data_IF_398008049583
#
_entry.id   IF_398008049583
#
_cell.length_a   1.000
_cell.length_b   1.000
_cell.length_c   1.000
_cell.angle_alpha   90.00
_cell.angle_beta   90.00
_cell.angle_gamma   90.00
#
_symmetry.space_group_name_H-M   'P 1'
#
loop_
_entity.id
_entity.type
_entity.pdbx_description
1 polymer ?
#
# COMPACT_ATOMS: atom_id res chain seq x y z
N UNK A 1 45.08 -4.75 -1.17
CA UNK A 1 45.65 -3.45 -1.03
C UNK A 1 43.81 -2.81 -0.99
N UNK A 2 43.51 -2.57 0.02
CA UNK A 2 43.62 -1.02 0.59
C UNK A 2 43.06 -0.38 -0.30
N UNK A 3 42.32 0.97 0.60
CA UNK A 3 41.53 1.20 1.23
C UNK A 3 40.15 1.38 1.13
N UNK A 4 38.79 1.44 2.19
CA UNK A 4 37.74 1.79 2.15
C UNK A 4 38.22 2.40 3.37
N UNK A 5 37.91 4.02 3.54
CA UNK A 5 38.10 5.13 4.40
C UNK A 5 36.79 5.12 4.91
N UNK A 6 36.63 4.93 5.97
CA UNK A 6 35.16 5.21 7.08
C UNK A 6 34.82 6.75 6.92
N UNK A 7 33.77 6.61 6.92
CA UNK A 7 32.73 8.35 7.63
C UNK A 7 32.05 7.46 8.30
N UNK A 8 32.18 7.91 9.87
CA UNK A 8 31.47 7.22 11.02
C UNK A 8 30.29 8.26 11.24
N UNK A 9 28.91 7.94 11.29
CA UNK A 9 27.76 8.68 12.43
C UNK A 9 27.74 10.31 12.66
N UNK A 10 27.11 11.14 12.02
CA UNK A 10 26.24 12.08 12.75
C UNK A 10 24.95 11.77 13.17
N UNK A 11 24.25 11.91 14.72
CA UNK A 11 23.09 11.16 14.72
C UNK A 11 22.40 12.65 14.99
N UNK A 12 21.38 12.47 13.81
CA UNK A 12 20.78 13.95 14.11
C UNK A 12 19.43 13.36 14.53
N UNK A 13 19.02 13.45 15.92
CA UNK A 13 17.67 13.19 16.47
C UNK A 13 16.92 14.49 15.98
N UNK A 14 16.22 14.69 14.95
CA UNK A 14 14.79 15.62 14.57
C UNK A 14 13.89 15.15 14.98
N UNK A 15 13.50 15.71 15.93
CA UNK A 15 11.68 16.04 16.68
C UNK A 15 10.91 15.35 16.28
N UNK A 16 10.47 14.47 16.32
CA UNK A 16 8.25 14.28 15.79
C UNK A 16 8.01 15.69 16.19
N UNK A 17 7.63 16.39 15.35
CA UNK A 17 6.96 17.77 15.38
C UNK A 17 5.65 17.16 14.29
N UNK A 18 5.00 17.07 15.27
CA UNK A 18 3.06 16.81 14.72
C UNK A 18 2.95 17.49 13.31
N UNK A 19 2.76 17.37 11.81
CA UNK A 19 2.18 17.54 10.76
C UNK A 19 1.01 17.14 11.21
N UNK A 20 -0.08 17.77 12.03
CA UNK A 20 -1.34 17.86 11.63
C UNK A 20 -2.04 18.81 11.09
N UNK A 21 -2.72 18.55 9.89
CA UNK A 21 -3.84 19.58 9.63
C UNK A 21 -3.46 20.81 8.52
N UNK A 22 -2.94 20.55 7.49
CA UNK A 22 -3.71 21.45 6.59
C UNK A 22 -4.25 20.86 5.15
N UNK A 23 -5.32 19.48 5.45
CA UNK A 23 -6.28 19.97 4.45
C UNK A 23 -7.03 20.91 4.46
N UNK A 24 -6.37 21.76 3.41
CA UNK A 24 -7.93 23.01 2.79
C UNK A 24 -8.75 22.41 2.83
N UNK A 25 -9.57 22.51 3.72
CA UNK A 25 -11.34 22.24 3.41
C UNK A 25 -11.46 23.26 2.82
N UNK A 26 -11.65 23.33 1.38
CA UNK A 26 -12.16 24.28 0.50
C UNK A 26 -14.03 23.96 0.46
N UNK A 27 -14.30 24.68 1.60
CA UNK A 27 -15.71 24.42 1.77
C UNK A 27 -16.21 25.41 1.00
N UNK A 28 -16.65 24.14 -0.15
CA UNK A 28 -17.81 24.64 -1.01
C UNK A 28 -18.83 24.28 -0.27
N UNK A 29 -19.70 24.80 0.10
CA UNK A 29 -21.04 25.34 0.46
C UNK A 29 -21.90 24.65 0.00
N UNK A 30 -22.91 22.99 0.90
CA UNK A 30 -23.63 22.53 0.26
C UNK A 30 -25.08 23.58 -0.47
N UNK A 31 -24.89 23.97 -1.55
CA UNK A 31 -25.80 24.81 -2.25
C UNK A 31 -26.55 23.63 -2.18
N UNK A 32 -27.33 22.49 -1.46
CA UNK A 32 -28.24 21.52 -1.62
C UNK A 32 -29.96 22.30 -1.59
N UNK A 33 -30.07 23.09 -1.59
CA UNK A 33 -31.15 23.94 -1.61
C UNK A 33 -31.80 24.79 -2.45
N UNK A 34 -30.90 24.76 -3.62
CA UNK A 34 -31.36 25.21 -5.24
C UNK A 34 -32.23 24.40 -5.88
N UNK A 35 -32.76 23.17 -5.22
CA UNK A 35 -33.25 22.11 -6.49
C UNK A 35 -34.82 22.12 -6.24
N UNK A 36 -35.33 23.14 -5.70
CA UNK A 36 -36.63 22.98 -5.03
C UNK A 36 -37.49 24.21 -5.29
N UNK A 37 -37.04 25.09 -6.59
CA UNK A 37 -37.45 26.46 -6.89
C UNK A 37 -37.40 26.96 -8.15
N UNK A 38 -37.29 26.00 -9.13
CA UNK A 38 -37.43 26.15 -10.34
C UNK A 38 -38.57 25.10 -11.20
N UNK A 39 -39.59 26.15 -10.32
CA UNK A 39 -40.93 25.71 -10.48
C UNK A 39 -41.28 26.38 -11.61
N UNK A 40 -41.50 26.38 -12.52
CA UNK A 40 -41.79 26.13 -14.13
C UNK A 40 -42.62 27.27 -13.65
N UNK A 41 -42.70 28.43 -14.08
CA UNK A 41 -43.16 29.93 -13.93
C UNK A 41 -43.97 29.50 -15.70
N UNK A 42 -44.58 28.33 -15.59
CA UNK A 42 -45.68 27.60 -16.47
C UNK A 42 -46.78 29.15 -15.70
N UNK A 43 -46.43 29.97 -16.30
CA UNK A 43 -47.81 30.79 -16.03
C UNK A 43 -48.83 29.79 -16.75
N UNK A 44 -50.22 29.74 -15.53
CA UNK A 44 -50.99 28.59 -15.68
C UNK A 44 -51.85 29.28 -16.98
N UNK A 45 -51.21 28.25 -18.51
CA UNK A 45 -52.00 28.33 -19.20
C UNK A 45 -53.29 27.51 -19.00
N UNK A 46 -53.89 28.22 -18.90
CA UNK A 46 -55.13 28.40 -17.99
C UNK A 46 -56.25 27.00 -19.02
N UNK A 47 -56.09 25.70 -18.88
CA UNK A 47 -56.87 24.96 -19.07
C UNK A 47 -58.58 25.02 -18.89
N UNK A 48 -58.77 26.39 -19.53
CA UNK A 48 -60.14 26.57 -19.34
C UNK A 48 -60.99 26.08 -20.44
N UNK A 49 -60.98 24.69 -20.34
CA UNK A 49 -62.16 23.50 -21.17
C UNK A 49 -63.09 23.89 -20.26
N UNK A 50 -63.62 24.86 -20.92
CA UNK A 50 -65.18 25.44 -19.70
C UNK A 50 -65.58 26.32 -19.50
N UNK A 51 -65.43 27.23 -20.24
CA UNK A 51 -66.68 28.60 -20.32
C UNK A 51 -67.58 28.56 -21.11
N UNK A 52 -68.38 27.73 -20.72
CA UNK A 52 -70.05 27.50 -21.37
C UNK A 52 -70.60 28.76 -20.78
N UNK A 53 -71.00 29.89 -22.03
CA UNK A 53 -71.81 30.51 -21.70
C UNK A 53 -72.45 31.12 -20.80
N UNK A 54 -71.55 32.72 -20.42
CA UNK A 54 -72.37 34.00 -20.79
C UNK A 54 -71.58 34.58 -22.10
N UNK A 55 -72.49 35.06 -22.92
CA UNK A 55 -71.97 36.02 -23.81
C UNK A 55 -71.63 37.29 -23.27
N UNK A 56 -70.14 37.68 -24.08
CA UNK A 56 -69.05 38.53 -23.71
C UNK A 56 -70.20 40.19 -24.16
N UNK A 57 -70.77 40.03 -25.15
CA UNK A 57 -71.62 41.03 -25.59
C UNK A 57 -73.49 40.62 -26.05
N UNK A 58 -73.91 41.46 -25.22
CA UNK A 58 -75.23 41.58 -25.53
C UNK A 58 -75.82 42.70 -26.07
N UNK A 59 -77.28 43.11 -26.54
CA UNK A 59 -77.67 44.00 -26.89
C UNK A 59 -77.57 44.99 -25.90
N UNK A 60 -78.09 45.15 -24.57
CA UNK A 60 -78.31 45.81 -23.28
C UNK A 60 -76.87 46.79 -23.71
N UNK A 61 -75.57 45.83 -23.70
CA UNK A 61 -73.91 45.95 -22.72
C UNK A 61 -73.25 46.15 -24.35
N UNK A 62 -73.32 46.51 -25.39
CA UNK A 62 -72.56 46.93 -26.71
C UNK A 62 -71.89 47.75 -26.33
N UNK A 63 -72.24 48.91 -26.40
CA UNK A 63 -71.35 50.31 -26.21
C UNK A 63 -70.46 50.24 -24.75
N UNK A 64 -70.40 49.53 -23.74
CA UNK A 64 -69.46 49.14 -22.85
C UNK A 64 -68.74 47.95 -23.25
N UNK A 65 -69.34 47.06 -23.89
CA UNK A 65 -68.16 46.01 -24.25
C UNK A 65 -68.19 46.56 -25.62
N UNK A 66 -67.69 47.58 -26.35
CA UNK A 66 -67.02 48.11 -27.60
C UNK A 66 -65.79 48.61 -26.68
N UNK A 67 -66.25 49.80 -25.58
CA UNK A 67 -65.19 50.40 -25.51
C UNK A 67 -64.65 50.22 -24.28
N UNK A 68 -64.79 48.73 -23.67
CA UNK A 68 -63.48 48.05 -23.12
C UNK A 68 -62.67 47.39 -24.11
N UNK A 69 -62.98 46.80 -25.63
CA UNK A 69 -62.78 45.76 -26.26
C UNK A 69 -61.76 47.63 -26.88
N UNK A 70 -62.00 48.14 -27.51
CA UNK A 70 -61.09 49.36 -27.33
C UNK A 70 -59.80 49.57 -26.74
N UNK A 71 -60.43 49.52 -25.20
CA UNK A 71 -59.52 50.10 -24.16
C UNK A 71 -58.05 49.14 -24.03
N UNK A 72 -58.91 47.83 -24.40
CA UNK A 72 -57.85 46.64 -24.29
C UNK A 72 -56.68 46.36 -25.91
N UNK A 73 -57.56 46.77 -26.93
CA UNK A 73 -56.38 47.06 -27.53
C UNK A 73 -55.74 47.73 -27.93
N UNK A 74 -56.49 49.05 -27.63
CA UNK A 74 -55.50 49.86 -27.58
C UNK A 74 -54.25 49.89 -26.44
N UNK A 75 -54.18 49.39 -25.72
CA UNK A 75 -53.51 48.75 -24.47
C UNK A 75 -52.15 47.73 -25.02
N UNK A 76 -53.29 47.05 -26.16
CA UNK A 76 -52.23 45.86 -26.48
C UNK A 76 -51.43 46.64 -28.06
N UNK A 77 -51.45 48.05 -27.91
CA UNK A 77 -50.95 48.69 -29.31
C UNK A 77 -51.55 48.50 -30.47
N UNK A 78 -52.83 48.39 -30.39
CA UNK A 78 -53.46 48.09 -31.65
C UNK A 78 -54.53 49.66 -31.83
N UNK A 79 -54.82 50.18 -32.93
CA UNK A 79 -55.44 51.52 -33.62
C UNK A 79 -56.83 51.37 -32.90
N UNK A 80 -57.53 51.88 -32.32
CA UNK A 80 -58.66 52.67 -31.83
C UNK A 80 -60.03 51.99 -32.82
N UNK A 81 -60.82 51.67 -32.34
CA UNK A 81 -61.93 51.62 -32.95
C UNK A 81 -62.90 52.08 -33.47
N UNK A 82 -62.61 53.57 -32.84
CA UNK A 82 -63.80 54.90 -33.56
C UNK A 82 -62.64 55.51 -34.38
N UNK A 83 -63.70 56.10 -34.88
CA UNK A 83 -63.44 57.51 -35.89
C UNK A 83 -62.67 58.53 -35.33
N UNK A 84 -61.46 59.26 -35.67
CA UNK A 84 -61.24 60.21 -35.23
C UNK A 84 -62.34 61.68 -35.66
N UNK A 85 -63.26 62.15 -34.57
CA UNK A 85 -64.25 62.97 -35.09
C UNK A 85 -63.60 64.22 -35.72
N UNK A 86 -63.96 64.52 -37.25
CA UNK A 86 -64.08 65.20 -38.18
C UNK A 86 -65.03 66.43 -38.18
N UNK A 87 -64.65 67.21 -37.37
CA UNK A 87 -65.87 68.13 -37.15
C UNK A 87 -66.81 68.27 -35.68
N UNK A 88 -68.03 69.32 -35.85
CA UNK A 88 -68.63 69.59 -34.13
C UNK A 88 -69.88 68.35 -34.34
N UNK A 89 -69.31 67.12 -34.16
CA UNK A 89 -70.18 66.16 -34.10
C UNK A 89 -69.61 65.16 -33.32
N UNK A 90 -70.45 65.57 -31.67
CA UNK A 90 -70.40 64.49 -30.12
C UNK A 90 -70.35 63.21 -30.04
N UNK A 91 -70.71 62.27 -31.11
CA UNK A 91 -70.89 61.25 -30.83
C UNK A 91 -69.71 60.32 -32.02
N UNK A 92 -68.86 59.60 -31.47
CA UNK A 92 -67.78 58.77 -31.99
C UNK A 92 -68.48 57.30 -32.66
N UNK A 93 -68.52 57.04 -33.94
CA UNK A 93 -69.28 56.39 -34.71
C UNK A 93 -67.89 55.33 -34.53
N UNK A 94 -68.62 54.25 -34.55
CA UNK A 94 -67.97 52.09 -34.35
C UNK A 94 -66.83 52.85 -35.97
N UNK A 95 -66.02 52.32 -36.55
CA UNK A 95 -65.42 52.00 -37.92
C UNK A 95 -65.29 50.70 -37.99
N UNK A 96 -66.11 50.28 -39.10
CA UNK A 96 -66.34 48.68 -39.22
C UNK A 96 -64.94 48.23 -39.80
N UNK A 97 -64.50 49.24 -40.90
CA UNK A 97 -63.00 48.77 -41.33
C UNK A 97 -61.91 48.34 -40.16
N UNK A 98 -61.78 49.52 -39.43
CA UNK A 98 -60.68 49.45 -38.02
C UNK A 98 -61.19 48.29 -37.29
N UNK A 99 -62.06 47.76 -37.23
CA UNK A 99 -62.42 46.54 -36.21
C UNK A 99 -62.30 45.39 -37.42
N UNK A 100 -62.78 44.96 -38.56
CA UNK A 100 -62.01 43.93 -39.46
C UNK A 100 -60.49 43.95 -39.68
N UNK A 101 -59.76 45.47 -39.22
CA UNK A 101 -58.40 45.15 -39.63
C UNK A 101 -58.02 44.66 -38.19
N UNK A 102 -57.89 45.67 -37.25
CA UNK A 102 -58.03 45.04 -35.74
C UNK A 102 -57.70 43.34 -35.70
N UNK A 103 -59.24 42.66 -36.01
CA UNK A 103 -59.23 41.56 -35.96
C UNK A 103 -58.40 40.49 -36.93
N UNK A 104 -57.90 41.05 -38.01
CA UNK A 104 -56.99 40.30 -38.58
C UNK A 104 -55.60 40.32 -38.49
N UNK A 105 -55.14 41.85 -37.79
CA UNK A 105 -53.82 41.64 -36.94
C UNK A 105 -54.06 40.84 -35.67
N UNK A 106 -54.91 40.50 -34.89
CA UNK A 106 -55.18 39.80 -33.41
C UNK A 106 -55.30 38.45 -34.44
N UNK A 107 -55.40 38.16 -34.86
CA UNK A 107 -55.59 36.78 -35.65
C UNK A 107 -54.12 36.07 -36.49
N UNK A 108 -53.45 37.27 -36.74
CA UNK A 108 -52.08 37.41 -37.30
C UNK A 108 -51.20 37.12 -36.19
N UNK A 109 -50.97 37.94 -35.07
CA UNK A 109 -50.85 37.92 -33.87
C UNK A 109 -50.39 36.50 -32.75
N UNK A 110 -51.76 36.02 -33.05
CA UNK A 110 -52.33 35.03 -32.37
C UNK A 110 -51.52 33.57 -32.77
N UNK A 111 -51.67 34.02 -34.61
CA UNK A 111 -50.79 32.65 -34.96
C UNK A 111 -49.45 32.71 -34.36
N UNK A 112 -48.50 34.13 -34.58
CA UNK A 112 -47.05 33.91 -34.13
C UNK A 112 -46.93 33.79 -33.25
N UNK A 113 -47.38 34.29 -31.96
CA UNK A 113 -47.78 34.03 -30.58
C UNK A 113 -47.59 32.17 -30.08
N UNK A 114 -48.71 31.97 -31.42
CA UNK A 114 -48.28 30.02 -31.01
C UNK A 114 -47.27 29.41 -31.63
N UNK A 115 -46.77 30.07 -32.54
CA UNK A 115 -45.50 29.89 -32.83
C UNK A 115 -44.25 29.90 -32.60
N UNK A 116 -44.32 31.53 -31.73
CA UNK A 116 -43.14 31.64 -30.68
C UNK A 116 -43.29 30.91 -29.44
N UNK A 117 -44.26 30.10 -28.94
CA UNK A 117 -44.39 29.62 -28.11
C UNK A 117 -44.08 27.86 -28.40
N UNK A 118 -44.77 27.63 -29.22
CA UNK A 118 -43.98 26.04 -29.88
C UNK A 118 -42.45 26.06 -29.74
N UNK A 119 -41.85 27.32 -30.41
CA UNK A 119 -40.65 27.20 -30.47
C UNK A 119 -39.73 27.00 -29.13
N UNK A 120 -40.39 28.20 -28.05
CA UNK A 120 -40.09 28.20 -26.60
C UNK A 120 -40.02 26.66 -26.50
N UNK A 121 -41.33 25.90 -26.33
CA UNK A 121 -41.24 24.58 -25.76
C UNK A 121 -40.70 23.74 -26.55
N UNK A 122 -40.26 23.63 -27.60
CA UNK A 122 -39.48 23.03 -28.28
C UNK A 122 -37.55 23.12 -27.89
N UNK A 123 -37.07 24.45 -27.07
CA UNK A 123 -36.19 24.83 -26.77
C UNK A 123 -36.05 24.27 -25.52
N UNK A 124 -37.04 24.49 -24.70
CA UNK A 124 -37.21 24.12 -23.28
C UNK A 124 -37.37 22.21 -23.32
N UNK A 125 -37.58 21.95 -23.92
CA UNK A 125 -37.87 19.95 -23.69
C UNK A 125 -35.82 19.68 -24.44
N UNK A 126 -35.01 20.25 -25.01
CA UNK A 126 -33.31 20.26 -25.70
C UNK A 126 -32.88 20.71 -23.95
N UNK A 127 -33.27 21.81 -23.72
CA UNK A 127 -32.40 22.13 -22.30
C UNK A 127 -32.73 21.04 -21.49
N UNK A 128 -34.03 20.79 -21.71
CA UNK A 128 -34.27 19.39 -20.31
C UNK A 128 -33.31 18.27 -20.59
N UNK A 129 -32.92 17.95 -21.74
CA UNK A 129 -32.56 16.78 -22.30
C UNK A 129 -31.05 17.00 -21.93
N UNK A 130 -30.36 18.29 -22.10
CA UNK A 130 -28.93 18.28 -22.56
C UNK A 130 -28.36 18.67 -20.40
N UNK A 131 -29.37 19.26 -19.47
CA UNK A 131 -29.32 19.02 -18.23
C UNK A 131 -29.15 17.52 -17.52
N UNK A 132 -30.20 16.85 -18.02
CA UNK A 132 -30.12 15.78 -17.92
C UNK A 132 -28.63 14.61 -18.34
N UNK A 133 -28.39 15.35 -19.47
CA UNK A 133 -26.97 14.67 -19.98
C UNK A 133 -25.93 14.77 -18.56
N UNK A 134 -26.08 16.14 -18.48
CA UNK A 134 -24.60 17.14 -17.44
C UNK A 134 -24.58 16.02 -16.51
N UNK A 135 -26.10 16.08 -16.05
CA UNK A 135 -26.47 15.56 -14.73
C UNK A 135 -26.15 14.01 -14.73
N UNK A 136 -25.68 13.52 -15.54
CA UNK A 136 -25.46 11.78 -15.87
C UNK A 136 -23.99 11.56 -15.85
N UNK A 137 -23.10 12.66 -17.01
CA UNK A 137 -21.88 12.96 -16.76
C UNK A 137 -21.38 13.30 -15.55
N UNK A 138 -22.06 14.51 -14.68
CA UNK A 138 -21.15 14.93 -13.10
C UNK A 138 -21.24 13.48 -13.00
N UNK A 139 -22.70 12.73 -12.26
CA UNK A 139 -22.45 11.43 -11.42
C UNK A 139 -21.32 10.55 -11.61
N UNK A 140 -21.19 10.16 -12.95
CA UNK A 140 -20.31 9.17 -13.16
C UNK A 140 -18.94 9.47 -12.83
N UNK A 141 -18.52 10.95 -13.73
CA UNK A 141 -17.03 11.72 -13.03
C UNK A 141 -17.10 11.61 -11.73
N UNK A 142 -18.01 11.62 -10.43
CA UNK A 142 -18.44 11.48 -9.39
C UNK A 142 -17.82 10.41 -8.82
N UNK A 143 -18.70 9.22 -9.30
CA UNK A 143 -18.25 7.85 -9.05
C UNK A 143 -16.74 7.59 -9.12
N UNK A 144 -16.59 7.65 -10.35
CA UNK A 144 -14.83 7.62 -11.08
C UNK A 144 -13.69 8.31 -9.48
N UNK A 145 -14.03 9.31 -9.23
CA UNK A 145 -13.43 9.73 -8.56
C UNK A 145 -13.64 9.07 -6.51
N UNK A 146 -14.85 8.74 -6.52
CA UNK A 146 -14.75 8.29 -5.23
C UNK A 146 -14.16 6.86 -5.50
N UNK A 147 -14.19 5.57 -6.93
CA UNK A 147 -13.36 4.76 -7.23
C UNK A 147 -11.84 5.07 -6.48
N UNK A 148 -11.79 5.86 -7.50
CA UNK A 148 -10.20 6.45 -7.96
C UNK A 148 -9.40 6.92 -6.31
N UNK A 149 -10.23 7.59 -5.32
CA UNK A 149 -9.66 7.73 -4.01
C UNK A 149 -9.88 6.21 -2.85
N UNK A 150 -11.22 5.52 -3.09
CA UNK A 150 -10.71 4.44 -2.71
C UNK A 150 -9.52 3.17 -2.48
N UNK A 151 -8.91 3.17 -4.53
CA UNK A 151 -7.94 2.91 -4.53
C UNK A 151 -6.37 3.35 -4.11
N UNK A 152 -6.28 4.56 -3.73
CA UNK A 152 -5.09 5.69 -3.71
C UNK A 152 -5.24 5.11 -2.28
N UNK A 153 -6.05 4.89 -1.86
CA UNK A 153 -5.81 4.72 0.23
C UNK A 153 -5.81 3.10 0.29
N UNK A 154 -6.20 2.26 -0.62
CA UNK A 154 -6.01 0.94 -0.65
C UNK A 154 -4.22 0.55 -0.75
N UNK A 155 -3.58 1.63 -1.73
CA UNK A 155 -2.35 1.94 -2.52
C UNK A 155 -1.20 2.21 -0.88
N UNK A 156 -2.10 3.43 -0.25
CA UNK A 156 -1.08 4.09 0.15
C UNK A 156 -0.84 2.95 1.88
N UNK A 157 -1.94 1.89 1.76
CA UNK A 157 -1.88 0.95 3.15
C UNK A 157 -0.76 0.03 3.06
N UNK A 158 -1.00 -0.54 1.35
CA UNK A 158 0.05 -1.58 0.62
C UNK A 158 1.58 -0.93 0.80
N UNK A 159 1.94 0.49 0.62
CA UNK A 159 2.90 0.92 0.44
C UNK A 159 3.43 0.80 2.33
N UNK A 160 2.66 1.81 3.02
CA UNK A 160 3.13 1.74 4.28
C UNK A 160 3.62 0.10 5.33
N UNK A 161 2.40 -1.02 4.58
CA UNK A 161 3.29 -2.04 4.79
C UNK A 161 4.26 -2.17 4.33
N UNK A 162 4.16 -2.41 3.34
CA UNK A 162 5.80 -2.63 2.98
C UNK A 162 6.80 -1.59 3.05
N UNK A 163 6.68 -0.74 3.48
CA UNK A 163 7.67 0.37 4.04
C UNK A 163 7.96 -0.32 5.75
N UNK A 164 7.11 -0.55 6.53
CA UNK A 164 7.32 -1.53 7.66
C UNK A 164 8.02 -2.28 7.69
N UNK A 165 8.00 -3.71 6.14
CA UNK A 165 8.36 -4.89 6.20
C UNK A 165 10.08 -4.23 6.07
N UNK A 166 10.18 -3.21 5.07
CA UNK A 166 11.88 -3.02 4.94
C UNK A 166 12.22 -2.49 5.70
N UNK A 167 12.06 -1.80 6.87
CA UNK A 167 12.28 -1.20 8.36
C UNK A 167 13.07 -2.43 8.77
N UNK A 168 12.04 -3.62 9.28
CA UNK A 168 12.31 -4.83 10.17
C UNK A 168 13.03 -5.63 9.15
N UNK A 169 13.25 -5.24 8.27
CA UNK A 169 14.79 -6.38 7.11
C UNK A 169 15.99 -5.60 7.19
N UNK A 170 15.92 -4.15 7.29
CA UNK A 170 16.88 -3.20 7.76
C UNK A 170 17.52 -3.74 8.75
N UNK A 171 16.55 -3.77 9.72
CA UNK A 171 17.04 -4.01 11.27
C UNK A 171 17.66 -5.61 11.36
N UNK A 172 17.30 -5.93 10.84
CA UNK A 172 17.47 -7.52 11.16
C UNK A 172 18.57 -7.91 10.30
N UNK A 173 19.29 -7.43 9.22
CA UNK A 173 20.14 -7.11 8.10
C UNK A 173 21.56 -6.14 9.05
N UNK A 174 20.59 -5.29 9.37
CA UNK A 174 22.38 -4.92 10.48
C UNK A 174 22.46 -5.38 11.90
N UNK A 175 21.37 -6.54 12.19
CA UNK A 175 21.95 -7.52 13.41
C UNK A 175 22.54 -8.45 12.38
N UNK A 176 22.84 -8.71 11.84
CA UNK A 176 23.24 -10.00 11.06
C UNK A 176 24.75 -9.74 11.00
N UNK A 177 24.95 -8.33 10.18
CA UNK A 177 26.38 -7.42 10.34
C UNK A 177 27.13 -7.44 11.49
N UNK A 178 26.20 -7.23 12.62
CA UNK A 178 26.88 -7.08 13.86
C UNK A 178 26.99 -7.82 14.58
N UNK A 179 26.86 -9.40 14.41
CA UNK A 179 27.19 -10.67 14.45
C UNK A 179 28.55 -11.27 13.75
N UNK A 180 28.29 -10.99 12.22
CA UNK A 180 29.38 -11.29 11.64
C UNK A 180 30.83 -10.90 12.37
N UNK A 181 30.72 -9.14 12.65
CA UNK A 181 31.77 -8.53 12.74
C UNK A 181 32.24 -9.10 14.23
N UNK A 182 31.30 -9.41 15.14
CA UNK A 182 31.69 -10.18 16.82
C UNK A 182 32.28 -11.60 15.98
N UNK A 183 31.83 -12.27 15.09
CA UNK A 183 32.49 -13.75 15.03
C UNK A 183 34.08 -13.45 13.98
N UNK A 184 34.28 -12.49 13.38
CA UNK A 184 35.25 -12.14 12.61
C UNK A 184 36.56 -11.25 14.03
N UNK A 185 36.04 -10.47 14.74
CA UNK A 185 37.23 -10.56 15.83
C UNK A 185 37.36 -11.55 16.40
N UNK A 186 36.40 -12.81 17.23
CA UNK A 186 36.91 -14.05 17.71
C UNK A 186 37.83 -14.83 17.02
N UNK A 187 37.67 -14.62 15.73
CA UNK A 187 38.59 -16.10 14.83
C UNK A 187 39.97 -15.05 14.65
N UNK A 188 39.47 -13.74 14.34
CA UNK A 188 41.06 -12.91 14.73
C UNK A 188 41.84 -13.02 15.96
N UNK A 189 41.39 -12.94 17.28
CA UNK A 189 41.80 -12.69 18.49
C UNK A 189 42.20 -14.20 19.02
N UNK A 190 41.61 -15.54 18.25
CA UNK A 190 42.06 -16.56 18.37
C UNK A 190 42.93 -16.81 17.42
N UNK A 191 43.39 -16.69 15.90
CA UNK A 191 44.36 -16.50 15.05
C UNK A 191 45.77 -15.80 15.50
N UNK A 192 45.54 -14.50 16.58
CA UNK A 192 46.87 -14.50 17.09
C UNK A 192 46.97 -15.04 18.22
N UNK A 193 46.46 -15.80 19.27
CA UNK A 193 46.79 -16.39 20.41
C UNK A 193 47.05 -17.64 19.61
N UNK A 194 46.77 -18.38 18.84
CA UNK A 194 47.25 -19.46 17.91
C UNK A 194 48.76 -19.10 17.84
N UNK A 195 48.58 -18.02 16.84
CA UNK A 195 50.06 -17.88 16.44
C UNK A 195 51.26 -17.84 17.71
N UNK A 196 50.53 -17.23 19.09
CA UNK A 196 51.37 -16.99 20.17
C UNK A 196 52.25 -18.08 20.58
N UNK A 197 50.83 -19.05 20.70
CA UNK A 197 51.26 -20.27 21.61
C UNK A 197 52.05 -21.72 20.39
N UNK A 198 51.71 -21.36 19.12
CA UNK A 198 52.43 -22.06 18.32
C UNK A 198 54.12 -21.32 18.58
N UNK A 199 54.36 -20.04 18.21
CA UNK A 199 55.95 -19.51 18.39
C UNK A 199 56.51 -20.08 20.28
N UNK A 200 55.93 -20.46 20.95
CA UNK A 200 56.09 -20.61 22.54
C UNK A 200 56.58 -22.16 22.43
N UNK A 201 55.62 -22.96 21.64
CA UNK A 201 56.06 -24.41 20.96
C UNK A 201 57.49 -24.24 20.42
N UNK A 202 57.33 -23.72 19.29
CA UNK A 202 59.01 -23.57 18.47
C UNK A 202 59.90 -23.43 19.46
N UNK A 203 59.73 -22.22 20.06
CA UNK A 203 61.29 -22.01 21.20
C UNK A 203 61.13 -23.16 22.14
N UNK A 204 60.06 -23.90 23.01
CA UNK A 204 60.78 -24.84 23.47
C UNK A 204 61.02 -26.38 23.26
N UNK A 205 60.56 -26.36 21.80
CA UNK A 205 61.34 -27.36 21.07
C UNK A 205 62.56 -27.17 20.90
N UNK A 206 62.98 -26.28 20.15
CA UNK A 206 64.36 -25.56 20.01
C UNK A 206 65.52 -25.61 21.14
N UNK A 207 64.92 -25.64 22.08
CA UNK A 207 65.58 -25.37 23.49
C UNK A 207 65.96 -27.28 23.83
N UNK A 208 64.87 -27.98 23.39
CA UNK A 208 64.81 -29.20 23.39
C UNK A 208 65.56 -30.21 22.32
N UNK A 209 65.46 -29.46 21.12
CA UNK A 209 66.17 -29.58 20.38
C UNK A 209 68.48 -29.63 20.07
N UNK A 210 68.64 -28.20 21.28
CA UNK A 210 69.83 -28.02 21.41
C UNK A 210 70.42 -28.63 22.61
N UNK A 211 69.93 -29.17 23.38
CA UNK A 211 69.90 -29.90 24.77
C UNK A 211 69.93 -31.71 24.11
N UNK A 212 69.80 -31.67 23.12
CA UNK A 212 69.57 -33.06 22.83
C UNK A 212 70.92 -32.77 22.12
N UNK A 213 71.21 -32.06 20.84
CA UNK A 213 72.50 -31.84 20.31
C UNK A 213 73.45 -31.82 21.25
N UNK A 214 73.52 -31.37 22.52
CA UNK A 214 74.52 -30.80 23.64
C UNK A 214 75.07 -32.61 24.05
N UNK A 215 73.77 -32.98 24.56
CA UNK A 215 74.14 -34.59 24.97
C UNK A 215 74.52 -35.53 23.75
N UNK A 216 74.80 -35.55 22.89
CA UNK A 216 75.13 -35.73 21.11
C UNK A 216 76.24 -35.62 21.28
N UNK A 217 76.63 -34.70 21.25
CA UNK A 217 78.19 -34.04 21.11
C UNK A 217 78.84 -33.93 22.52
N UNK A 218 78.57 -33.67 23.71
CA UNK A 218 79.16 -33.74 24.81
C UNK A 218 79.63 -35.91 25.09
N UNK A 219 78.95 -36.52 24.39
CA UNK A 219 79.59 -38.24 24.20
C UNK A 219 80.70 -38.39 23.47
N UNK A 220 80.91 -37.65 22.49
CA UNK A 220 81.78 -38.05 21.63
C UNK A 220 83.47 -37.83 22.49
N UNK A 221 83.63 -36.88 22.88
CA UNK A 221 84.36 -36.27 24.26
C UNK A 221 84.69 -37.29 25.63
N UNK A 222 83.75 -37.87 25.40
CA UNK A 222 83.74 -39.01 27.07
C UNK A 222 83.38 -40.16 26.55
N UNK A 223 84.75 -40.91 26.41
CA UNK A 223 84.67 -42.32 26.34
C UNK A 223 83.75 -42.68 27.54
N UNK A 224 82.51 -43.62 27.20
CA UNK A 224 81.54 -43.88 28.40
C UNK A 224 82.72 -45.01 29.07
N UNK A 225 82.92 -44.74 30.14
CA UNK A 225 82.88 -46.22 31.11
C UNK A 225 81.45 -46.65 31.50
N UNK A 226 80.68 -47.13 31.01
CA UNK A 226 79.81 -48.21 31.80
C UNK A 226 79.97 -48.19 33.32
N UNK A 227 79.44 -47.50 34.04
CA UNK A 227 79.26 -47.72 35.54
C UNK A 227 78.12 -47.88 35.66
N UNK A 228 78.28 -49.60 35.42
CA UNK A 228 76.94 -50.47 35.74
C UNK A 228 76.84 -49.99 37.76
N UNK A 229 75.55 -48.83 38.11
CA UNK A 229 75.46 -48.34 38.81
C UNK A 229 75.10 -49.95 39.41
N UNK A 230 75.25 -50.37 39.99
CA UNK A 230 74.71 -51.32 41.33
C UNK A 230 73.23 -51.16 41.54
N UNK A 231 72.41 -51.62 41.56
CA UNK A 231 70.76 -51.54 42.12
C UNK A 231 70.85 -51.68 43.80
N UNK A 232 71.80 -50.81 44.24
CA UNK A 232 72.06 -50.94 45.68
C UNK A 232 71.26 -49.57 46.67
N UNK A 233 69.79 -50.61 47.25
CA UNK A 233 68.97 -49.54 47.75
C UNK A 233 69.75 -48.53 48.62
N UNK A 234 69.76 -47.07 48.30
CA UNK A 234 69.59 -46.10 49.42
C UNK A 234 68.33 -45.67 49.79
N UNK A 235 67.59 -45.51 50.70
CA UNK A 235 67.15 -44.72 51.41
C UNK A 235 66.98 -42.78 50.87
N UNK A 236 65.78 -42.37 50.71
CA UNK A 236 65.57 -40.91 50.45
C UNK A 236 65.49 -40.49 48.74
N UNK A 237 64.37 -40.44 48.33
CA UNK A 237 63.45 -39.06 47.70
C UNK A 237 63.61 -39.24 46.20
N UNK A 238 62.53 -39.63 45.76
CA UNK A 238 62.37 -39.48 44.66
C UNK A 238 62.30 -39.89 43.27
N UNK A 239 61.86 -41.48 42.98
CA UNK A 239 61.19 -41.77 42.02
C UNK A 239 60.46 -40.79 40.87
N UNK A 240 60.82 -40.46 40.30
CA UNK A 240 59.82 -40.09 39.13
C UNK A 240 58.64 -40.64 39.01
N UNK A 241 57.43 -40.02 39.72
CA UNK A 241 56.48 -40.72 40.48
C UNK A 241 55.23 -41.33 38.46
N UNK A 242 55.51 -42.85 39.20
CA UNK A 242 55.04 -43.61 38.67
C UNK A 242 53.82 -43.39 38.85
N UNK A 243 53.08 -43.32 40.35
CA UNK A 243 52.20 -42.88 40.71
C UNK A 243 51.25 -41.14 40.02
N UNK A 244 52.64 -40.58 39.82
CA UNK A 244 51.90 -39.37 39.20
C UNK A 244 51.29 -39.67 37.61
N UNK A 245 52.27 -40.37 36.73
CA UNK A 245 52.04 -40.61 35.77
C UNK A 245 50.59 -41.87 35.75
N UNK A 246 50.32 -42.95 36.71
CA UNK A 246 49.26 -43.43 36.85
C UNK A 246 48.23 -42.27 37.03
N UNK A 247 48.58 -41.56 38.24
CA UNK A 247 47.22 -40.83 38.65
C UNK A 247 46.82 -39.79 37.34
N UNK A 248 47.51 -39.36 36.44
CA UNK A 248 47.43 -38.51 35.70
C UNK A 248 46.41 -39.23 34.39
N UNK A 249 46.76 -39.98 34.05
CA UNK A 249 46.20 -41.46 33.16
C UNK A 249 44.70 -41.43 33.74
N UNK A 250 44.53 -41.71 35.23
CA UNK A 250 43.15 -41.96 35.49
C UNK A 250 42.64 -41.01 35.79
N UNK A 251 42.95 -39.61 36.09
CA UNK A 251 42.63 -38.72 36.09
C UNK A 251 42.01 -38.31 34.29
N UNK A 252 42.09 -38.68 33.95
CA UNK A 252 42.00 -38.16 32.20
C UNK A 252 40.74 -39.59 31.75
N UNK A 253 40.85 -40.74 32.19
CA UNK A 253 39.51 -41.44 32.64
C UNK A 253 38.46 -41.16 33.22
N UNK A 254 38.80 -40.11 34.45
CA UNK A 254 37.58 -39.82 35.58
C UNK A 254 36.93 -38.61 35.05
N UNK A 255 38.07 -37.93 33.70
CA UNK A 255 37.86 -36.68 33.20
C UNK A 255 36.75 -37.27 32.36
N UNK A 256 37.36 -38.12 31.44
CA UNK A 256 36.21 -38.08 30.03
C UNK A 256 34.85 -39.22 30.96
N UNK A 257 35.04 -40.16 31.54
CA UNK A 257 34.01 -40.37 32.61
C UNK A 257 32.33 -39.11 33.08
N UNK A 258 33.62 -38.45 33.75
CA UNK A 258 32.46 -37.21 33.92
C UNK A 258 31.80 -36.38 32.77
N UNK A 259 32.42 -36.55 31.29
CA UNK A 259 32.04 -35.69 30.38
C UNK A 259 31.28 -36.64 29.84
N UNK A 260 31.14 -38.30 29.45
CA UNK A 260 30.32 -39.28 29.45
C UNK A 260 28.67 -39.04 30.40
N UNK A 261 28.99 -38.79 31.26
CA UNK A 261 27.54 -38.44 32.16
C UNK A 261 26.90 -37.33 32.10
N UNK A 262 27.91 -36.31 31.53
CA UNK A 262 27.15 -34.98 31.17
C UNK A 262 26.33 -34.89 30.01
N UNK A 263 27.01 -35.44 29.14
CA UNK A 263 26.54 -35.99 27.72
C UNK A 263 25.26 -36.68 27.70
N UNK A 264 25.54 -37.63 28.19
CA UNK A 264 24.14 -38.70 28.72
C UNK A 264 23.00 -37.83 29.65
N UNK A 265 23.10 -36.87 30.33
CA UNK A 265 22.25 -35.87 31.02
C UNK A 265 21.78 -34.95 30.13
N UNK A 266 22.38 -34.40 29.16
CA UNK A 266 22.27 -33.67 28.04
C UNK A 266 21.40 -34.44 26.87
N UNK A 267 21.61 -35.65 26.56
CA UNK A 267 20.81 -36.73 25.97
C UNK A 267 19.42 -36.62 26.61
N UNK A 268 19.34 -37.24 27.91
CA UNK A 268 17.96 -37.67 28.41
C UNK A 268 17.22 -36.21 28.84
N UNK A 269 17.89 -34.70 28.57
CA UNK A 269 17.07 -33.74 28.51
C UNK A 269 16.23 -33.47 27.15
N UNK A 270 17.05 -34.25 26.22
CA UNK A 270 16.78 -33.93 24.84
C UNK A 270 15.91 -34.68 24.41
N UNK A 271 15.68 -36.05 25.14
CA UNK A 271 14.89 -37.22 24.77
C UNK A 271 13.34 -36.80 25.61
N UNK A 272 13.58 -36.07 26.76
CA UNK A 272 12.25 -35.87 27.23
C UNK A 272 11.57 -34.76 26.92
N UNK A 273 12.58 -33.36 25.81
CA UNK A 273 12.01 -32.33 25.24
C UNK A 273 11.40 -32.71 24.15
N UNK A 274 11.53 -33.54 23.61
CA UNK A 274 11.03 -34.34 22.15
C UNK A 274 9.79 -34.97 22.69
N UNK A 275 9.92 -35.89 23.74
CA UNK A 275 8.55 -36.80 23.89
C UNK A 275 7.02 -35.48 24.86
N UNK A 276 8.09 -34.48 25.44
CA UNK A 276 6.44 -33.17 25.47
C UNK A 276 6.16 -33.01 24.33
N UNK A 277 7.06 -32.53 23.40
CA UNK A 277 6.60 -31.81 22.20
C UNK A 277 5.40 -32.89 21.62
N UNK A 278 5.97 -33.89 21.85
CA UNK A 278 5.40 -35.10 20.86
C UNK A 278 3.90 -34.97 21.30
N UNK A 279 3.91 -35.50 22.68
CA UNK A 279 1.99 -35.19 23.79
C UNK A 279 1.37 -34.08 23.19
N UNK A 280 2.15 -32.82 23.33
CA UNK A 280 1.61 -31.64 22.82
C UNK A 280 0.82 -31.44 21.52
N UNK A 281 1.70 -31.99 20.43
CA UNK A 281 1.16 -32.24 19.01
C UNK A 281 -0.34 -33.27 18.91
N UNK A 282 -0.16 -34.29 19.85
CA UNK A 282 -1.44 -35.29 19.88
C UNK A 282 -2.49 -34.57 21.01
N UNK A 283 -2.45 -34.00 21.77
CA UNK A 283 -3.39 -33.14 22.47
C UNK A 283 -4.48 -32.41 21.52
N UNK A 284 -5.62 -32.98 21.98
CA UNK A 284 -6.87 -32.72 20.70
C UNK A 284 -6.89 -31.10 21.05
N UNK A 285 -6.47 -30.61 19.67
CA UNK A 285 -7.16 -28.69 19.91
C UNK A 285 -8.51 -28.80 19.44
N UNK A 286 -9.25 -28.26 20.53
CA UNK A 286 -10.46 -28.28 20.53
C UNK A 286 -10.56 -26.62 19.03
N UNK A 287 -11.22 -27.42 18.17
CA UNK A 287 -11.51 -26.31 17.11
C UNK A 287 -12.86 -25.77 17.84
N UNK A 288 -12.47 -24.46 18.24
CA UNK A 288 -13.67 -23.33 18.51
C UNK A 288 -14.76 -23.68 17.86
N UNK A 289 -15.91 -23.51 17.27
CA UNK A 289 -16.65 -23.65 16.64
C UNK A 289 -17.31 -22.36 16.35
N UNK A 290 -16.68 -21.37 15.40
CA UNK A 290 -17.33 -20.45 14.76
C UNK A 290 -18.96 -20.18 14.20
N UNK A 291 -19.27 -19.35 15.62
CA UNK A 291 -20.95 -18.87 15.88
C UNK A 291 -20.89 -18.40 14.09
N UNK A 292 -21.99 -18.96 13.33
CA UNK A 292 -22.74 -18.18 12.54
C UNK A 292 -23.71 -18.98 12.31
N UNK A 293 -25.41 -17.94 13.27
CA UNK A 293 -26.69 -18.32 13.07
C UNK A 293 -27.01 -18.87 11.73
N UNK A 294 -28.20 -19.26 11.99
CA UNK A 294 -29.51 -20.21 11.42
C UNK A 294 -29.74 -19.91 9.51
N UNK A 295 -29.99 -20.67 8.70
CA UNK A 295 -31.62 -21.79 9.28
C UNK A 295 -31.76 -22.35 8.37
N UNK A 296 -32.48 -23.35 8.91
CA UNK A 296 -33.42 -24.15 8.24
C UNK A 296 -32.86 -25.34 7.75
N UNK A 297 -33.56 -26.36 8.27
CA UNK A 297 -34.05 -28.31 7.98
C UNK A 297 -33.32 -29.06 7.80
N UNK A 298 -33.12 -29.86 8.69
CA UNK A 298 -33.75 -31.40 8.42
C UNK A 298 -33.25 -32.42 7.72
N UNK A 299 -32.51 -33.51 8.81
CA UNK A 299 -32.36 -35.10 8.20
C UNK A 299 -31.73 -35.69 9.62
N UNK A 300 -32.57 -36.55 10.21
CA UNK A 300 -31.54 -37.14 11.40
C UNK A 300 -31.42 -38.36 10.76
N UNK A 301 -29.88 -38.85 10.71
CA UNK A 301 -29.84 -40.52 11.45
C UNK A 301 -28.85 -40.57 11.92
N UNK A 302 -29.00 -41.27 13.21
CA UNK A 302 -28.03 -42.08 14.43
C UNK A 302 -26.83 -42.55 14.08
N UNK A 303 -25.92 -42.49 14.97
CA UNK A 303 -25.31 -43.84 15.72
C UNK A 303 -23.69 -43.91 15.30
N UNK A 304 -22.66 -43.37 15.91
CA UNK A 304 -21.50 -44.42 16.67
C UNK A 304 -21.36 -44.21 18.12
N UNK A 305 -21.33 -44.89 18.26
CA UNK A 305 -21.51 -44.94 20.18
C UNK A 305 -20.57 -44.19 20.76
N UNK A 306 -20.59 -43.36 21.78
CA UNK A 306 -19.78 -43.34 22.90
C UNK A 306 -18.48 -44.25 23.66
N UNK A 307 -17.92 -43.63 24.27
CA UNK A 307 -17.17 -44.37 25.60
C UNK A 307 -15.90 -45.19 25.24
N UNK A 308 -14.88 -44.48 25.09
CA UNK A 308 -13.57 -45.24 26.42
C UNK A 308 -12.93 -44.16 26.60
N UNK A 309 -12.93 -43.26 27.58
CA UNK A 309 -11.94 -42.85 28.98
C UNK A 309 -11.41 -41.64 28.34
N UNK A 310 -11.90 -40.61 28.91
CA UNK A 310 -10.93 -39.48 29.58
C UNK A 310 -9.82 -40.25 30.25
N UNK A 311 -8.80 -40.56 29.83
CA UNK A 311 -7.30 -40.43 30.48
C UNK A 311 -7.11 -39.29 31.18
N UNK A 312 -7.05 -39.12 32.11
CA UNK A 312 -6.73 -37.79 32.79
C UNK A 312 -5.66 -37.24 32.34
N UNK A 313 -5.84 -36.14 32.03
CA UNK A 313 -4.74 -35.17 32.15
C UNK A 313 -3.32 -35.25 32.73
N UNK A 314 -3.22 -35.94 33.12
CA UNK A 314 -2.08 -35.85 35.05
C UNK A 314 -1.64 -37.70 34.02
N UNK A 315 -2.04 -38.48 34.16
CA UNK A 315 -1.46 -39.61 33.38
C UNK A 315 -0.71 -39.56 32.20
N UNK A 316 -1.02 -38.79 31.12
CA UNK A 316 -0.46 -38.28 29.58
C UNK A 316 1.36 -38.38 29.88
N UNK A 317 1.73 -37.51 30.77
CA UNK A 317 3.17 -37.28 31.03
C UNK A 317 3.87 -38.99 31.19
N UNK A 318 3.15 -39.60 31.73
CA UNK A 318 4.22 -40.86 31.86
C UNK A 318 4.11 -42.12 31.38
N UNK A 319 2.83 -41.44 30.23
CA UNK A 319 3.51 -42.55 28.83
C UNK A 319 4.60 -43.10 28.45
N UNK A 320 4.76 -44.83 28.12
CA UNK A 320 6.17 -45.00 27.67
C UNK A 320 6.11 -44.57 26.04
N UNK A 321 7.70 -44.20 25.42
CA UNK A 321 7.60 -43.39 24.26
C UNK A 321 7.15 -44.66 23.48
N UNK A 322 6.86 -45.62 24.05
CA UNK A 322 6.31 -46.61 22.79
C UNK A 322 4.83 -46.40 22.80
N UNK A 323 4.02 -46.08 23.82
CA UNK A 323 2.37 -45.56 23.65
C UNK A 323 2.71 -43.98 22.87
N UNK A 324 3.28 -43.38 23.06
CA UNK A 324 3.32 -41.47 22.19
C UNK A 324 3.32 -42.41 20.84
N UNK A 325 4.39 -43.11 20.33
CA UNK A 325 4.64 -43.64 18.85
C UNK A 325 3.28 -43.80 18.53
N UNK A 326 2.90 -44.88 19.18
CA UNK A 326 1.24 -45.32 18.41
C UNK A 326 0.19 -44.74 18.70
N UNK A 327 -0.03 -44.14 19.52
CA UNK A 327 -0.78 -42.61 19.39
C UNK A 327 -0.95 -42.06 18.34
N UNK A 328 0.35 -41.20 18.02
CA UNK A 328 0.23 -40.27 16.80
C UNK A 328 0.62 -41.12 15.63
N UNK A 329 0.75 -42.28 15.44
CA UNK A 329 0.57 -43.43 14.45
C UNK A 329 -0.77 -43.37 14.18
N UNK A 330 -1.47 -43.81 14.59
CA UNK A 330 -2.96 -43.96 14.93
C UNK A 330 -4.08 -43.21 14.69
N UNK A 331 -3.23 -41.29 15.27
CA UNK A 331 -3.83 -40.29 14.84
C UNK A 331 -3.99 -39.78 13.45
N UNK A 332 -2.45 -40.22 12.66
CA UNK A 332 -2.56 -39.85 11.48
C UNK A 332 -3.07 -41.05 10.15
N UNK A 333 -3.28 -42.29 10.76
CA UNK A 333 -3.92 -43.36 10.25
C UNK A 333 -5.39 -42.55 10.02
N UNK A 334 -6.11 -42.31 11.23
CA UNK A 334 -7.40 -41.85 11.55
C UNK A 334 -7.51 -40.70 10.39
N UNK A 335 -6.82 -39.57 10.34
CA UNK A 335 -7.07 -38.56 9.45
C UNK A 335 -6.48 -39.04 8.10
N UNK A 336 -5.74 -39.64 7.70
CA UNK A 336 -5.74 -40.28 6.38
C UNK A 336 -7.27 -40.87 5.85
N UNK A 337 -7.98 -41.71 6.73
CA UNK A 337 -8.95 -42.35 6.30
C UNK A 337 -10.20 -41.60 5.91
N UNK A 338 -9.82 -40.42 6.81
CA UNK A 338 -11.18 -38.89 6.74
C UNK A 338 -10.99 -38.55 5.01
N UNK A 339 -9.98 -38.35 4.96
CA UNK A 339 -9.20 -37.60 3.61
C UNK A 339 -9.69 -38.72 2.74
N UNK A 340 -9.34 -39.60 2.64
CA UNK A 340 -9.56 -40.93 1.77
C UNK A 340 -10.60 -41.24 1.61
N UNK A 341 -11.52 -40.99 2.32
CA UNK A 341 -13.05 -41.24 2.20
C UNK A 341 -14.15 -39.69 1.64
N UNK A 342 -12.93 -38.82 1.98
CA UNK A 342 -13.52 -37.36 0.91
C UNK A 342 -13.45 -37.44 -0.20
N UNK A 343 -12.15 -37.90 -0.61
CA UNK A 343 -11.65 -38.04 -2.38
C UNK A 343 -12.46 -38.89 -3.00
N UNK A 344 -12.70 -40.01 -1.94
CA UNK A 344 -13.70 -41.37 -2.36
C UNK A 344 -14.69 -40.32 -2.85
N UNK A 345 -15.55 -40.16 -2.18
CA UNK A 345 -17.32 -38.93 -2.26
C UNK A 345 -17.07 -38.27 -3.47
N UNK A 346 -15.82 -37.05 -3.72
CA UNK A 346 -15.81 -36.37 -4.31
C UNK A 346 -15.52 -37.11 -6.12
N UNK A 347 -15.05 -38.21 -5.87
CA UNK A 347 -14.81 -38.95 -7.19
C UNK A 347 -16.24 -39.59 -7.87
N UNK A 348 -17.07 -40.06 -6.76
CA UNK A 348 -18.16 -40.56 -6.79
C UNK A 348 -19.12 -39.62 -7.52
N UNK A 349 -18.87 -38.18 -6.77
CA UNK A 349 -20.10 -37.22 -6.80
C UNK A 349 -19.81 -37.15 -8.80
N UNK A 350 -18.57 -37.27 -9.02
CA UNK A 350 -18.13 -36.68 -10.40
C UNK A 350 -18.55 -37.52 -11.13
N UNK A 351 -18.55 -38.99 -10.40
CA UNK A 351 -18.91 -39.88 -11.77
C UNK A 351 -20.75 -40.37 -11.91
N UNK A 352 -21.26 -39.36 -10.41
CA UNK A 352 -22.77 -39.42 -10.64
C UNK A 352 -23.31 -38.59 -11.85
N UNK A 353 -22.69 -37.18 -11.67
CA UNK A 353 -22.65 -36.61 -12.86
C UNK A 353 -23.11 -37.43 -14.16
N UNK A 354 -22.26 -38.44 -14.57
CA UNK A 354 -22.23 -39.14 -15.72
C UNK A 354 -23.44 -40.04 -16.30
N UNK A 355 -24.34 -40.64 -15.32
CA UNK A 355 -25.22 -41.51 -15.33
C UNK A 355 -26.49 -41.54 -14.91
N UNK A 356 -26.60 -40.52 -14.07
CA UNK A 356 -28.57 -39.75 -13.89
C UNK A 356 -28.47 -38.44 -14.16
N UNK A 357 -28.94 -38.73 -15.46
CA UNK A 357 -29.73 -37.48 -15.63
C UNK A 357 -30.65 -36.83 -14.93
N UNK A 358 -31.45 -35.87 -14.38
CA UNK A 358 -32.63 -34.96 -14.43
C UNK A 358 -31.36 -34.16 -13.53
N UNK A 359 -31.77 -32.50 -13.29
CA UNK A 359 -32.88 -31.67 -14.10
C UNK A 359 -32.31 -30.47 -14.73
N UNK A 360 -33.01 -30.09 -15.84
CA UNK A 360 -33.13 -28.63 -16.66
C UNK A 360 -32.53 -27.60 -15.40
N UNK A 361 -31.76 -26.88 -15.54
CA UNK A 361 -31.59 -25.42 -15.48
C UNK A 361 -30.46 -25.00 -15.44
N UNK A 362 -29.35 -25.30 -14.57
CA UNK A 362 -28.10 -24.79 -14.26
C UNK A 362 -26.82 -25.27 -14.50
N UNK A 363 -26.58 -26.98 -15.29
CA UNK A 363 -25.04 -27.38 -15.97
C UNK A 363 -25.24 -27.12 -17.59
N UNK A 364 -24.64 -26.22 -17.78
CA UNK A 364 -24.18 -26.58 -19.45
C UNK A 364 -23.25 -26.95 -19.50
N UNK A 365 -23.82 -28.13 -20.66
CA UNK A 365 -22.99 -29.66 -21.22
C UNK A 365 -21.50 -28.71 -21.48
N UNK A 366 -20.37 -30.09 -21.71
CA UNK A 366 -19.32 -29.72 -21.85
C UNK A 366 -18.75 -29.04 -22.96
N UNK A 367 -20.11 -29.82 -24.27
CA UNK A 367 -20.28 -29.96 -25.54
C UNK A 367 -20.59 -28.53 -26.05
N UNK A 368 -21.46 -27.49 -25.11
CA UNK A 368 -21.91 -26.41 -25.55
C UNK A 368 -21.26 -24.91 -24.85
N UNK A 369 -20.10 -25.81 -23.87
CA UNK A 369 -19.18 -24.90 -23.37
C UNK A 369 -18.05 -24.50 -24.63
N UNK A 370 -17.76 -25.85 -25.13
CA UNK A 370 -16.69 -26.12 -26.39
C UNK A 370 -17.26 -25.32 -27.68
N UNK A 371 -18.35 -25.32 -27.63
CA UNK A 371 -19.05 -24.53 -29.25
C UNK A 371 -19.30 -23.25 -28.44
N UNK A 372 -19.49 -22.51 -26.84
CA UNK A 372 -19.06 -21.07 -26.83
C UNK A 372 -18.23 -20.90 -26.93
N UNK A 373 -17.14 -21.29 -26.47
CA UNK A 373 -15.95 -21.06 -26.63
C UNK A 373 -15.41 -20.91 -27.86
N UNK A 374 -15.33 -21.54 -29.14
CA UNK A 374 -15.28 -21.40 -30.30
C UNK A 374 -16.10 -20.41 -30.96
N UNK A 375 -17.45 -20.16 -30.36
CA UNK A 375 -17.88 -18.33 -30.78
C UNK A 375 -17.66 -17.23 -30.54
N UNK A 376 -16.97 -17.34 -29.06
CA UNK A 376 -16.31 -16.27 -28.47
C UNK A 376 -14.78 -15.90 -29.22
N UNK A 377 -14.09 -17.02 -29.45
CA UNK A 377 -12.83 -16.68 -30.64
C UNK A 377 -12.99 -16.24 -31.72
N UNK A 378 -14.31 -16.58 -32.50
CA UNK A 378 -14.46 -15.63 -33.28
C UNK A 378 -15.12 -14.67 -33.04
N UNK A 379 -15.72 -14.28 -32.51
CA UNK A 379 -15.83 -13.00 -31.76
C UNK A 379 -14.62 -12.16 -31.33
N UNK A 380 -14.11 -12.31 -30.59
CA UNK A 380 -12.70 -12.38 -30.28
C UNK A 380 -11.81 -11.56 -31.62
N UNK A 381 -11.84 -12.54 -32.80
CA UNK A 381 -11.05 -12.55 -33.85
C UNK A 381 -11.56 -11.29 -34.44
N UNK A 382 -12.60 -10.86 -34.52
CA UNK A 382 -13.74 -10.14 -35.52
C UNK A 382 -13.77 -8.94 -34.45
N UNK A 383 -13.06 -8.67 -33.34
CA UNK A 383 -12.41 -7.50 -32.61
C UNK A 383 -11.54 -6.88 -32.84
N UNK A 384 -10.46 -8.09 -32.88
CA UNK A 384 -9.12 -7.72 -33.04
C UNK A 384 -8.97 -7.04 -34.95
N UNK A 385 -9.79 -8.01 -35.45
CA UNK A 385 -9.55 -6.71 -36.67
C UNK A 385 -9.97 -5.48 -37.07
N UNK A 386 -11.20 -5.35 -36.11
CA UNK A 386 -12.05 -4.10 -36.22
C UNK A 386 -11.45 -3.06 -35.24
N UNK A 387 -10.59 -3.73 -34.58
CA UNK A 387 -9.27 -2.95 -33.43
C UNK A 387 -8.18 -2.29 -34.39
N UNK A 388 -8.05 -3.10 -35.61
CA UNK A 388 -6.86 -3.05 -36.52
C UNK A 388 -6.96 -1.79 -37.66
N UNK A 389 -8.43 -2.28 -37.56
CA UNK A 389 -8.74 -1.33 -38.78
C UNK A 389 -9.16 0.31 -38.31
N UNK A 390 -9.34 0.41 -37.15
CA UNK A 390 -10.11 1.90 -35.50
C UNK A 390 -8.37 2.21 -36.37
N UNK A 391 -7.66 1.80 -35.67
CA UNK A 391 -5.87 1.85 -35.45
C UNK A 391 -5.66 2.87 -36.72
N UNK A 392 -5.90 1.99 -37.61
CA UNK A 392 -5.38 2.41 -38.94
C UNK A 392 -6.25 3.56 -39.41
N UNK A 393 -7.58 3.63 -39.10
CA UNK A 393 -8.32 4.96 -39.62
C UNK A 393 -7.17 6.26 -38.64
N UNK A 394 -6.96 5.91 -37.48
CA UNK A 394 -6.57 6.68 -36.09
C UNK A 394 -5.34 7.46 -36.71
N UNK A 395 -4.22 6.88 -37.41
CA UNK A 395 -2.95 6.79 -37.54
C UNK A 395 -3.53 7.96 -39.45
N UNK A 396 -4.27 7.40 -40.08
CA UNK A 396 -4.60 8.09 -40.80
C UNK A 396 -5.28 9.73 -40.47
N UNK A 397 -6.10 9.49 -39.86
CA UNK A 397 -6.21 11.50 -39.20
C UNK A 397 -5.43 12.26 -38.73
N UNK A 398 -4.65 11.31 -37.89
CA UNK A 398 -3.64 12.01 -37.26
C UNK A 398 -2.44 12.41 -38.13
N UNK A 399 -1.97 11.63 -39.30
CA UNK A 399 -1.26 12.14 -40.38
C UNK A 399 -2.00 13.03 -40.98
N UNK A 400 -3.70 13.63 -41.43
CA UNK A 400 -4.09 14.64 -41.91
C UNK A 400 -4.35 15.84 -40.74
N UNK A 401 -4.37 15.74 -39.83
CA UNK A 401 -4.61 16.77 -38.60
C UNK A 401 -3.55 17.12 -38.04
N UNK A 402 -2.83 16.80 -38.24
CA UNK A 402 -1.39 17.47 -38.42
C UNK A 402 -0.64 18.65 -39.16
N UNK A 403 -1.36 19.75 -38.96
CA UNK A 403 -0.50 20.89 -39.62
C UNK A 403 0.48 20.88 -38.70
N UNK A 404 1.81 20.80 -39.33
CA UNK A 404 3.36 20.94 -38.76
C UNK A 404 3.72 22.29 -37.80
N UNK A 405 3.12 23.48 -38.20
CA UNK A 405 2.51 24.74 -37.63
C UNK A 405 2.17 24.51 -36.05
N UNK A 406 0.84 23.53 -35.44
CA UNK A 406 0.75 23.48 -34.52
C UNK A 406 1.41 22.55 -33.46
N UNK A 407 1.92 21.50 -34.27
CA UNK A 407 3.37 20.61 -33.80
C UNK A 407 4.38 21.42 -32.97
N UNK A 408 4.87 22.58 -33.53
CA UNK A 408 5.59 23.47 -33.74
C UNK A 408 5.22 24.46 -32.68
N UNK A 409 4.65 25.18 -32.18
CA UNK A 409 3.80 25.99 -31.37
C UNK A 409 3.83 25.56 -29.90
N UNK A 410 3.45 24.15 -30.01
CA UNK A 410 3.46 23.36 -28.67
C UNK A 410 4.42 22.96 -28.22
N UNK A 411 5.45 22.56 -29.28
CA UNK A 411 6.84 22.38 -28.86
C UNK A 411 7.43 23.55 -28.44
N UNK A 412 7.42 24.48 -29.12
CA UNK A 412 8.20 26.06 -28.43
C UNK A 412 7.63 26.36 -26.80
N UNK A 413 6.41 26.10 -26.77
CA UNK A 413 5.78 26.55 -25.56
C UNK A 413 6.20 25.35 -24.21
N UNK A 414 6.83 24.48 -24.75
CA UNK A 414 6.78 23.68 -23.54
C UNK A 414 8.56 24.05 -23.73
N UNK A 415 9.40 24.25 -24.38
CA UNK A 415 11.00 24.50 -24.21
C UNK A 415 11.13 25.88 -23.44
N UNK A 416 10.14 27.09 -23.83
CA UNK A 416 10.23 27.84 -22.96
C UNK A 416 10.03 27.98 -21.64
N UNK A 417 8.79 27.16 -20.84
CA UNK A 417 8.82 26.82 -19.53
C UNK A 417 10.10 26.13 -19.43
N UNK A 418 10.39 25.39 -20.07
CA UNK A 418 11.94 24.15 -18.88
C UNK A 418 12.90 25.35 -19.10
N UNK A 419 13.33 26.04 -20.20
CA UNK A 419 14.19 27.46 -20.26
C UNK A 419 13.67 28.26 -19.01
N UNK A 420 12.60 28.87 -18.50
CA UNK A 420 12.48 29.65 -17.53
C UNK A 420 12.41 28.98 -16.20
N UNK A 421 11.90 27.69 -16.12
CA UNK A 421 12.58 26.92 -14.54
C UNK A 421 14.48 26.86 -14.54
N UNK A 422 14.87 26.81 -15.58
CA UNK A 422 16.21 26.34 -15.50
C UNK A 422 17.16 27.77 -15.74
N UNK A 423 16.34 29.12 -15.29
CA UNK A 423 16.85 30.20 -15.15
C UNK A 423 16.31 30.60 -13.69
N UNK A 424 15.33 29.93 -13.11
CA UNK A 424 15.52 30.36 -11.60
C UNK A 424 16.28 29.11 -10.79
N UNK A 425 16.14 28.02 -11.15
CA UNK A 425 17.10 27.39 -10.87
C UNK A 425 18.30 28.35 -10.92
N UNK A 426 19.21 28.15 -11.76
CA UNK A 426 20.25 29.17 -12.07
C UNK A 426 20.28 30.29 -10.98
N UNK A 427 19.62 31.20 -11.39
CA UNK A 427 18.94 32.51 -9.83
C UNK A 427 19.22 31.27 -8.59
N UNK A 428 18.77 31.03 -8.11
CA UNK A 428 18.52 30.15 -7.32
C UNK A 428 19.99 29.55 -6.38
N UNK A 429 20.59 28.92 -7.41
CA UNK A 429 21.83 28.56 -7.37
C UNK A 429 23.30 29.64 -6.90
N UNK A 430 23.11 30.54 -8.22
CA UNK A 430 23.88 32.24 -8.38
C UNK A 430 23.78 32.86 -6.67
N UNK A 431 22.56 32.83 -5.81
CA UNK A 431 22.26 33.01 -4.79
C UNK A 431 22.81 31.96 -3.56
N UNK A 432 22.92 30.70 -3.91
CA UNK A 432 23.17 30.16 -2.73
C UNK A 432 24.72 30.47 -2.86
N UNK A 433 25.25 30.28 -3.81
CA UNK A 433 27.13 30.62 -4.01
C UNK A 433 27.27 31.83 -3.36
N UNK A 434 26.70 33.20 -3.19
CA UNK A 434 26.85 34.65 -2.93
C UNK A 434 26.88 33.54 -0.96
N UNK A 435 25.59 33.15 -0.73
CA UNK A 435 25.57 33.03 0.93
C UNK A 435 27.03 32.37 1.28
N UNK A 436 27.20 30.96 0.88
CA UNK A 436 28.50 30.62 0.99
C UNK A 436 29.39 31.38 0.60
N UNK A 437 29.72 32.26 0.04
CA UNK A 437 30.89 33.00 -0.11
C UNK A 437 31.03 33.92 1.07
N UNK A 438 29.49 34.54 1.69
CA UNK A 438 29.40 35.31 3.11
C UNK A 438 29.53 34.67 4.05
N UNK A 439 29.40 33.52 4.06
CA UNK A 439 29.49 32.62 5.42
C UNK A 439 30.92 32.25 5.75
N UNK A 440 31.60 31.76 4.34
CA UNK A 440 33.17 32.15 4.31
C UNK A 440 34.27 33.20 4.54
N UNK A 441 33.55 34.28 4.35
CA UNK A 441 34.59 35.80 4.76
C UNK A 441 34.08 36.19 6.35
N UNK A 442 32.60 35.94 6.96
CA UNK A 442 32.32 35.85 8.03
C UNK A 442 33.47 34.91 9.09
N UNK A 443 33.51 33.31 8.54
CA UNK A 443 34.23 32.60 9.43
C UNK A 443 35.86 32.81 9.85
N UNK A 444 35.80 33.41 8.04
CA UNK A 444 37.63 33.84 8.32
C UNK A 444 37.74 35.01 9.14
N UNK A 445 36.97 36.32 9.38
CA UNK A 445 36.73 37.41 10.04
C UNK A 445 36.77 37.07 11.49
N UNK A 446 35.74 35.34 11.82
CA UNK A 446 35.99 35.34 13.21
C UNK A 446 37.31 34.78 13.54
N UNK A 447 37.71 33.94 12.97
CA UNK A 447 38.96 33.27 12.99
C UNK A 447 40.22 34.05 13.00
N UNK A 448 40.04 35.39 12.67
CA UNK A 448 41.25 36.21 12.72
C UNK A 448 40.83 37.37 13.95
N UNK A 449 39.50 37.65 14.31
CA UNK A 449 39.09 38.49 15.95
C UNK A 449 39.71 36.81 16.75
N UNK A 450 39.40 36.10 17.23
CA UNK A 450 39.89 35.39 17.62
C UNK A 450 41.34 35.06 18.01
N UNK A 451 42.32 34.98 17.05
CA UNK A 451 43.51 34.83 16.86
C UNK A 451 43.82 36.23 17.80
N UNK A 452 43.61 37.27 17.38
CA UNK A 452 44.25 38.27 17.87
C UNK A 452 43.35 38.72 19.47
N UNK A 453 42.23 37.91 19.92
CA UNK A 453 42.37 37.81 21.15
C UNK A 453 42.82 37.03 22.05
N UNK A 454 43.11 35.84 21.11
CA UNK A 454 44.19 34.89 22.17
C UNK A 454 45.71 35.56 21.65
N UNK A 455 46.17 36.47 20.97
CA UNK A 455 47.25 37.00 21.23
C UNK A 455 47.34 37.82 21.99
N UNK A 456 46.40 39.02 22.49
CA UNK A 456 45.96 39.82 23.67
C UNK A 456 45.93 38.82 24.95
N UNK A 457 45.48 37.88 25.08
CA UNK A 457 45.66 37.32 26.31
C UNK A 457 46.97 36.78 26.82
N UNK A 458 47.48 36.32 25.42
CA UNK A 458 49.17 35.82 25.94
C UNK A 458 49.96 36.65 26.35
N UNK A 459 49.98 38.68 25.48
CA UNK A 459 50.66 39.19 25.93
C UNK A 459 50.36 40.08 26.96
N UNK A 460 48.88 39.95 28.12
CA UNK A 460 48.92 40.50 28.66
C UNK A 460 49.27 38.93 29.93
N UNK A 461 49.11 37.93 29.96
CA UNK A 461 49.95 37.05 30.28
C UNK A 461 51.21 37.29 30.70
N UNK A 462 52.23 36.95 29.82
CA UNK A 462 53.92 37.54 29.62
C UNK A 462 54.00 38.99 30.39
N UNK A 463 53.06 40.16 30.06
CA UNK A 463 53.02 41.15 31.43
C UNK A 463 52.91 40.94 32.51
N UNK A 464 52.04 40.23 32.97
CA UNK A 464 51.52 39.75 34.14
C UNK A 464 53.03 38.91 35.10
N UNK A 465 53.55 37.69 34.26
CA UNK A 465 54.48 37.19 34.63
C UNK A 465 56.31 37.95 34.98
N UNK A 466 56.17 38.65 33.55
CA UNK A 466 57.11 39.40 33.79
C UNK A 466 57.06 40.87 34.96
N UNK A 467 55.70 41.41 35.32
CA UNK A 467 55.48 42.17 36.91
C UNK A 467 55.88 41.57 38.06
N UNK A 468 56.38 39.67 38.29
CA UNK A 468 56.09 38.83 39.17
C UNK A 468 57.47 38.26 39.45
N UNK A 469 58.62 38.70 38.54
CA UNK A 469 60.56 38.80 39.13
C UNK A 469 60.60 39.74 39.43
N UNK A 470 61.30 39.14 40.83
CA UNK A 470 61.56 40.49 41.99
C UNK A 470 62.97 40.93 41.42
#
# INVERSE_FOLDING_TARGET
>A
SRDWARLTSGALNLESKNISQYTSETKMSPSSLYSQQVLCSSIPLSKNVHSFFSAFCTEENIEQSISYLDQELTTFGFPSLYEEPKGKETKRELNIVAVLNCMNELLVLQRKNLLAQENVETQNLKLGSDMDHLQNCYTKLKEQLEASRREMIGLQERDRQLQCKNRNLHQMLKNEKDEVQKLQNIIASRATQYNHDMKRKEREYNKLKERLHQLVMNKKDKKIAMDVLNYGGRADGRRTDFSALFSYSLNDYEYRQKQILMENAELKKVLQQMKKEMISLLSPQKKKPRERADDSTGTVISDVEDDAGELSRESAWDLSCETVREQLTNSIRKQWRILKSHVEKLDSQVSKVHVEGFNDEDVISRQDHEQETEKLELEIQQCKEMIKTQQQLLQQQLATACDDDTTSLLRDCYLLEEKERLKEEWSLFKEQKKNFERERRSFTEAAIRLGLECGIRRQCACLHSAAHQP
#
